data_IF_804014108439
#
_entry.id   IF_804014108439
#
_cell.length_a   1.000
_cell.length_b   1.000
_cell.length_c   1.000
_cell.angle_alpha   90.00
_cell.angle_beta   90.00
_cell.angle_gamma   90.00
#
_symmetry.space_group_name_H-M   'P 1'
#
loop_
_entity.id
_entity.type
_entity.pdbx_description
1 polymer ?
#
# COMPACT_ATOMS: atom_id res chain seq x y z
N UNK A 1 -2.29 10.09 -19.60
CA UNK A 1 -1.76 9.42 -18.34
C UNK A 1 -1.40 10.36 -17.55
N UNK A 2 -1.48 10.33 -15.81
CA UNK A 2 -0.67 11.33 -14.82
C UNK A 2 0.26 10.78 -14.52
N UNK A 3 1.51 11.33 -14.56
CA UNK A 3 2.37 10.61 -13.24
C UNK A 3 1.92 11.61 -12.00
N UNK A 4 1.63 10.48 -10.69
CA UNK A 4 1.80 10.54 -9.89
C UNK A 4 3.09 11.06 -9.18
N UNK A 5 3.87 10.22 -8.93
CA UNK A 5 5.18 10.95 -8.22
C UNK A 5 6.50 9.82 -9.25
N UNK A 6 7.70 10.01 -9.19
CA UNK A 6 8.59 9.44 -9.31
C UNK A 6 9.71 9.48 -8.32
N UNK A 7 10.37 8.47 -7.94
CA UNK A 7 11.38 7.75 -6.35
C UNK A 7 12.51 7.02 -7.46
N UNK A 8 13.54 7.99 -7.59
CA UNK A 8 15.12 7.49 -7.60
C UNK A 8 15.34 6.54 -6.14
N UNK A 9 15.91 5.38 -6.88
CA UNK A 9 16.47 3.93 -5.90
C UNK A 9 18.34 4.81 -5.85
N UNK A 10 18.73 5.82 -5.81
CA UNK A 10 20.22 6.34 -5.53
C UNK A 10 20.15 5.92 -4.05
N UNK A 11 19.39 6.15 -3.02
CA UNK A 11 19.70 5.91 -1.71
C UNK A 11 19.73 4.83 -1.50
N UNK A 12 19.05 3.46 -2.48
CA UNK A 12 19.14 2.02 -1.60
C UNK A 12 20.12 1.71 -2.44
N UNK A 13 21.13 2.39 -3.59
CA UNK A 13 22.28 1.95 -3.95
C UNK A 13 21.76 1.36 -5.72
N UNK A 14 21.09 1.87 -6.29
CA UNK A 14 20.83 1.56 -7.36
C UNK A 14 20.66 2.87 -8.13
N UNK A 15 21.61 3.58 -8.70
CA UNK A 15 21.65 5.27 -8.93
C UNK A 15 21.04 5.19 -10.41
N UNK A 16 20.88 4.02 -11.19
CA UNK A 16 20.79 4.24 -11.94
C UNK A 16 19.01 3.87 -12.12
N UNK A 17 18.12 3.50 -10.88
CA UNK A 17 16.76 2.54 -11.18
C UNK A 17 16.06 3.85 -10.51
N UNK A 18 15.06 4.18 -11.27
CA UNK A 18 13.85 5.39 -10.59
C UNK A 18 12.14 4.04 -10.93
N UNK A 19 11.60 4.47 -10.12
CA UNK A 19 10.27 3.80 -9.75
C UNK A 19 9.70 5.44 -10.30
N UNK A 20 8.10 5.19 -11.41
CA UNK A 20 7.43 6.09 -11.91
C UNK A 20 6.08 5.07 -11.66
N UNK A 21 4.77 6.09 -10.53
CA UNK A 21 4.21 5.76 -10.38
C UNK A 21 2.82 6.80 -11.37
N UNK A 22 2.27 6.54 -11.48
CA UNK A 22 1.27 6.76 -12.86
C UNK A 22 -0.23 6.23 -12.63
N UNK A 23 -1.11 7.14 -13.52
CA UNK A 23 -2.28 6.30 -13.59
C UNK A 23 -3.01 6.97 -14.93
N UNK A 24 -3.41 5.93 -15.49
CA UNK A 24 -3.89 5.66 -16.98
C UNK A 24 -5.28 6.61 -17.04
N UNK A 25 -5.67 7.94 -17.34
CA UNK A 25 -6.69 8.88 -17.37
C UNK A 25 -7.58 8.54 -16.05
N UNK A 26 -6.97 8.85 -15.03
CA UNK A 26 -7.58 8.98 -13.95
C UNK A 26 -9.27 10.12 -13.97
N UNK A 27 -10.08 9.63 -13.42
CA UNK A 27 -10.65 10.29 -12.19
C UNK A 27 -10.24 10.89 -11.21
N UNK A 28 -10.53 12.60 -10.96
CA UNK A 28 -10.41 13.32 -10.12
C UNK A 28 -11.69 13.51 -9.15
N UNK A 29 -11.26 13.58 -7.97
CA UNK A 29 -12.25 13.21 -6.72
C UNK A 29 -11.41 14.23 -5.72
N UNK A 30 -12.25 15.23 -5.49
CA UNK A 30 -11.52 16.84 -4.58
C UNK A 30 -12.42 16.11 -3.17
N UNK A 31 -11.76 16.24 -2.21
CA UNK A 31 -12.30 15.68 -0.72
C UNK A 31 -13.28 16.63 -0.45
N UNK A 32 -14.60 16.02 0.25
CA UNK A 32 -15.22 17.45 0.83
C UNK A 32 -14.51 19.07 1.52
N UNK A 33 -13.52 18.30 2.47
CA UNK A 33 -12.49 19.95 2.85
C UNK A 33 -12.20 20.88 1.77
N UNK A 34 -11.95 20.56 0.58
CA UNK A 34 -11.80 21.77 0.05
C UNK A 34 -13.34 22.40 -0.19
N UNK A 35 -14.51 21.93 0.19
CA UNK A 35 -15.68 23.10 -0.33
C UNK A 35 -15.96 23.22 0.99
N UNK A 36 -15.73 22.34 2.31
CA UNK A 36 -16.17 22.80 3.67
C UNK A 36 -14.66 22.70 4.34
N UNK A 37 -14.96 24.19 5.04
CA UNK A 37 -13.53 24.11 6.12
C UNK A 37 -13.61 23.14 7.43
N UNK A 38 -15.41 23.04 7.87
CA UNK A 38 -15.65 22.44 8.67
C UNK A 38 -15.57 20.74 8.63
N UNK A 39 -15.09 20.46 7.23
CA UNK A 39 -15.64 19.48 6.87
C UNK A 39 -15.01 17.64 7.70
N UNK A 40 -15.55 17.30 8.29
CA UNK A 40 -15.22 16.03 9.41
C UNK A 40 -14.44 14.97 8.67
N UNK A 41 -13.27 14.87 8.61
CA UNK A 41 -12.39 13.80 7.76
C UNK A 41 -12.51 12.81 8.33
N UNK A 42 -13.19 11.53 7.42
CA UNK A 42 -13.72 10.20 7.87
C UNK A 42 -12.38 8.99 7.31
N UNK A 43 -12.77 7.93 7.75
CA UNK A 43 -11.55 6.89 7.67
C UNK A 43 -10.94 6.90 5.88
N UNK A 44 -11.95 6.78 4.99
CA UNK A 44 -11.71 6.90 3.73
C UNK A 44 -10.58 7.94 3.32
N UNK A 45 -11.19 9.22 4.02
CA UNK A 45 -10.52 10.39 3.90
C UNK A 45 -9.06 10.26 4.22
N UNK A 46 -8.60 9.66 5.61
CA UNK A 46 -7.41 9.03 5.93
C UNK A 46 -6.63 8.81 5.26
N UNK A 47 -6.74 7.59 3.79
CA UNK A 47 -6.58 7.05 2.93
C UNK A 47 -6.07 8.01 1.66
N UNK A 48 -7.35 8.94 1.50
CA UNK A 48 -7.48 9.33 -0.07
C UNK A 48 -7.21 10.72 0.31
N UNK A 49 -8.24 11.77 1.24
CA UNK A 49 -8.13 12.64 1.02
C UNK A 49 -8.69 13.10 -0.67
N UNK A 50 -8.35 14.49 -1.05
CA UNK A 50 -8.29 14.70 -2.40
C UNK A 50 -7.79 13.78 -3.28
N UNK A 51 -8.21 12.55 -4.33
CA UNK A 51 -7.74 11.66 -4.61
C UNK A 51 -8.00 11.13 -6.56
N UNK A 52 -7.02 10.23 -6.70
CA UNK A 52 -7.35 10.01 -8.34
C UNK A 52 -7.76 8.46 -8.16
N UNK A 53 -8.78 8.32 -9.20
CA UNK A 53 -9.45 7.11 -8.54
C UNK A 53 -9.28 6.43 -10.71
N UNK A 54 -8.93 4.82 -10.50
CA UNK A 54 -8.29 4.24 -12.09
C UNK A 54 -7.56 3.68 -11.96
N UNK A 55 -6.77 2.78 -12.70
CA UNK A 55 -6.24 2.08 -13.10
C UNK A 55 -4.27 2.64 -13.05
N UNK A 56 -3.35 2.21 -11.83
CA UNK A 56 -2.26 2.62 -11.36
C UNK A 56 -1.06 1.56 -11.57
N UNK A 57 -0.14 2.13 -12.40
CA UNK A 57 0.98 1.55 -12.94
C UNK A 57 1.65 2.12 -12.25
N UNK A 58 3.02 1.05 -12.06
CA UNK A 58 4.92 1.32 -11.82
C UNK A 58 4.99 1.03 -12.80
N UNK A 59 6.34 1.93 -13.24
CA UNK A 59 7.51 1.33 -13.93
C UNK A 59 8.48 1.57 -13.31
N UNK A 60 9.54 0.35 -13.65
CA UNK A 60 10.93 0.53 -13.47
C UNK A 60 11.62 0.99 -14.53
N UNK A 61 12.35 2.67 -14.48
CA UNK A 61 12.81 2.78 -15.38
C UNK A 61 14.82 2.98 -15.48
N UNK A 62 14.86 2.79 -16.44
CA UNK A 62 16.54 2.95 -16.31
C UNK A 62 17.12 4.04 -16.78
N UNK A 63 17.79 5.25 -15.93
CA UNK A 63 18.17 6.88 -16.03
C UNK A 63 19.36 6.52 -17.27
N UNK A 64 19.93 5.97 -17.50
CA UNK A 64 21.15 5.59 -17.89
C UNK A 64 21.22 5.57 -19.35
N UNK A 65 20.29 3.91 -19.38
CA UNK A 65 19.87 3.76 -20.61
C UNK A 65 18.82 4.44 -21.80
N UNK A 66 18.07 5.23 -20.72
CA UNK A 66 16.70 5.94 -20.92
C UNK A 66 15.93 4.86 -21.41
N UNK A 67 15.62 3.81 -20.35
CA UNK A 67 14.88 2.44 -20.81
C UNK A 67 13.82 2.16 -20.04
N UNK A 68 12.73 1.68 -20.27
CA UNK A 68 11.78 1.39 -19.14
C UNK A 68 12.30 -0.23 -19.19
N UNK A 69 12.41 -0.73 -18.02
CA UNK A 69 12.88 -2.31 -17.33
C UNK A 69 11.84 -3.08 -17.35
N UNK A 70 10.26 -2.56 -16.64
CA UNK A 70 9.28 -3.25 -16.60
C UNK A 70 7.84 -2.61 -15.84
N UNK A 71 6.65 -2.62 -16.04
CA UNK A 71 5.64 -1.61 -15.87
C UNK A 71 4.58 -3.33 -15.23
N UNK A 72 4.46 -2.44 -13.71
CA UNK A 72 3.07 -3.40 -13.40
C UNK A 72 2.21 -2.82 -13.13
N UNK A 73 0.97 -3.28 -13.05
CA UNK A 73 -0.62 -2.80 -12.61
C UNK A 73 -0.73 -2.93 -11.09
N UNK A 74 -0.47 -2.07 -10.35
CA UNK A 74 -1.63 -2.40 -8.96
C UNK A 74 -2.67 -3.01 -8.66
N UNK A 75 -2.46 -4.21 -8.37
CA UNK A 75 -3.79 -4.97 -8.26
C UNK A 75 -4.22 -4.75 -6.49
N UNK A 76 -5.58 -4.37 -6.66
CA UNK A 76 -6.33 -4.38 -5.44
C UNK A 76 -8.30 -5.17 -6.23
N UNK A 77 -8.60 -4.94 -5.31
CA UNK A 77 -10.62 -5.04 -6.32
C UNK A 77 -11.13 -4.15 -6.81
N UNK A 78 -11.00 -2.88 -6.30
CA UNK A 78 -11.32 -1.64 -6.69
C UNK A 78 -10.55 -0.71 -8.01
N UNK A 79 -9.40 -1.52 -7.77
CA UNK A 79 -8.19 -0.47 -8.34
C UNK A 79 -7.80 0.72 -7.16
N UNK A 80 -6.63 1.30 -6.91
CA UNK A 80 -6.40 1.74 -5.79
C UNK A 80 -7.06 3.49 -6.13
N UNK A 81 -7.12 4.09 -5.12
CA UNK A 81 -7.68 5.41 -4.82
C UNK A 81 -6.04 6.07 -4.48
N UNK A 82 -5.56 6.99 -5.25
CA UNK A 82 -4.44 6.99 -4.91
C UNK A 82 -4.67 8.74 -4.69
N UNK A 83 -4.01 9.57 -3.57
CA UNK A 83 -4.09 10.66 -3.06
C UNK A 83 -3.08 12.09 -3.69
N UNK A 84 -3.78 13.05 -4.24
CA UNK A 84 -3.09 14.21 -4.71
C UNK A 84 -2.81 14.96 -3.91
N UNK A 85 -3.94 15.05 -2.90
CA UNK A 85 -3.77 15.96 -1.49
C UNK A 85 -4.57 15.41 -0.12
N UNK A 86 -3.70 15.02 0.90
CA UNK A 86 -4.24 14.65 2.25
C UNK A 86 -3.98 15.42 3.12
N UNK A 87 -4.25 15.17 4.69
CA UNK A 87 -4.17 15.64 5.92
C UNK A 87 -2.82 14.94 6.60
N UNK A 88 -1.71 15.85 6.86
CA UNK A 88 -1.14 15.05 7.32
C UNK A 88 -1.52 14.36 8.52
N UNK A 89 -0.33 13.63 9.39
CA UNK A 89 -0.84 12.51 10.48
C UNK A 89 -1.22 11.19 10.20
N UNK A 90 -1.60 10.42 9.09
CA UNK A 90 -2.19 9.85 8.61
C UNK A 90 -1.26 8.71 7.83
N UNK A 91 -1.41 7.65 7.03
CA UNK A 91 -0.38 6.90 6.52
C UNK A 91 0.50 6.94 5.54
N UNK A 92 0.39 8.36 4.61
CA UNK A 92 0.98 8.55 3.76
C UNK A 92 1.89 10.01 4.78
N UNK A 93 3.27 9.73 4.17
CA UNK A 93 4.06 11.27 4.37
C UNK A 93 3.54 12.30 3.71
N UNK A 94 3.70 13.22 4.37
CA UNK A 94 2.93 14.40 3.42
C UNK A 94 3.80 15.83 4.38
N UNK A 95 5.07 16.51 3.79
CA UNK A 95 5.56 17.47 3.60
C UNK A 95 4.92 18.42 3.49
N UNK A 96 6.11 19.88 4.04
CA UNK A 96 4.91 21.21 3.64
C UNK A 96 3.77 21.78 4.55
N UNK A 97 3.65 22.88 4.44
CA UNK A 97 2.08 23.74 5.14
C UNK A 97 1.08 23.34 4.38
N UNK A 98 0.54 22.92 5.17
CA UNK A 98 -0.78 22.41 4.27
C UNK A 98 -1.63 24.13 3.71
N UNK A 99 -2.52 23.72 2.96
CA UNK A 99 -3.19 24.79 2.45
C UNK A 99 -4.28 25.16 3.21
N UNK A 100 -5.50 26.06 3.05
CA UNK A 100 -6.54 26.34 3.93
C UNK A 100 -7.44 25.03 4.25
N UNK A 101 -7.37 23.90 3.65
CA UNK A 101 -8.41 22.86 3.67
C UNK A 101 -7.34 21.84 4.39
N UNK A 102 -6.46 22.01 4.80
CA UNK A 102 -5.44 21.23 5.99
C UNK A 102 -5.10 19.90 4.89
N UNK A 103 -5.12 19.93 4.05
CA UNK A 103 -4.39 19.11 2.63
C UNK A 103 -2.96 19.53 2.24
N UNK A 104 -2.11 18.54 2.02
CA UNK A 104 -0.66 18.77 1.04
C UNK A 104 -0.64 17.76 0.38
N UNK A 105 0.05 17.87 -0.61
CA UNK A 105 0.93 16.55 -1.87
C UNK A 105 1.53 15.78 -0.74
N UNK A 106 1.11 14.23 -0.81
CA UNK A 106 1.68 13.15 -0.22
C UNK A 106 3.18 12.50 -1.09
N UNK A 107 3.71 11.72 0.12
CA UNK A 107 4.74 11.32 -1.08
C UNK A 107 4.37 10.10 -0.62
N UNK A 108 3.69 9.24 -1.84
CA UNK A 108 3.19 7.84 -1.61
C UNK A 108 4.06 6.91 -2.00
N UNK A 109 5.18 6.84 -2.50
CA UNK A 109 6.67 6.05 -2.95
C UNK A 109 7.52 6.39 -1.46
N UNK A 110 6.87 6.96 -0.52
CA UNK A 110 7.96 6.53 0.84
C UNK A 110 8.62 5.29 1.01
N UNK A 111 9.78 5.14 0.34
CA UNK A 111 10.20 3.80 0.44
C UNK A 111 10.75 3.30 1.64
N UNK A 112 10.72 2.34 1.90
CA UNK A 112 11.14 1.62 3.36
C UNK A 112 11.33 0.04 3.17
N UNK A 113 11.83 -0.07 4.24
CA UNK A 113 12.21 -1.75 3.99
C UNK A 113 11.18 -2.36 4.82
N UNK A 114 10.56 -2.46 4.09
CA UNK A 114 9.00 -3.50 4.73
C UNK A 114 9.99 -5.34 4.80
N UNK A 115 10.58 -5.75 3.74
CA UNK A 115 10.75 -6.99 3.50
C UNK A 115 11.99 -7.74 5.03
N UNK A 116 12.53 -6.50 5.47
CA UNK A 116 13.63 -7.10 6.49
C UNK A 116 15.03 -7.14 5.70
N UNK A 117 15.13 -6.86 4.25
CA UNK A 117 16.49 -7.54 3.91
C UNK A 117 17.58 -5.69 4.20
N UNK A 118 17.39 -5.34 4.82
CA UNK A 118 18.08 -3.87 5.55
C UNK A 118 17.97 -2.86 4.42
N UNK A 119 16.91 -2.82 3.63
CA UNK A 119 17.00 -1.84 2.25
C UNK A 119 15.72 -1.41 2.33
N UNK A 120 15.59 0.61 1.72
CA UNK A 120 14.11 1.23 1.79
C UNK A 120 14.08 0.64 0.46
N UNK A 121 13.37 0.09 -0.31
CA UNK A 121 13.31 -0.16 -1.69
C UNK A 121 11.70 -0.62 -1.78
N UNK A 122 10.63 -0.58 -0.83
CA UNK A 122 9.41 -0.89 -1.28
C UNK A 122 8.65 0.46 -0.62
N UNK A 123 7.18 0.81 -1.17
CA UNK A 123 6.38 1.56 -0.43
C UNK A 123 5.02 0.80 -0.33
N UNK A 124 4.07 1.19 0.70
CA UNK A 124 3.01 0.63 0.59
C UNK A 124 1.93 1.82 -0.12
N UNK A 125 0.96 0.87 -0.74
CA UNK A 125 -0.58 1.71 -0.69
C UNK A 125 -1.15 1.15 0.57
N UNK A 126 -1.98 2.20 0.22
CA UNK A 126 -3.13 2.10 1.61
C UNK A 126 -4.54 2.18 1.04
N UNK A 127 -5.74 1.84 1.51
CA UNK A 127 -6.92 2.13 0.49
C UNK A 127 -7.76 1.83 1.63
N UNK A 128 -8.67 2.72 2.55
CA UNK A 128 -9.79 2.27 3.06
C UNK A 128 -11.25 2.26 2.56
N UNK A 129 -12.02 1.57 1.87
CA UNK A 129 -13.66 1.91 1.54
C UNK A 129 -13.82 2.26 2.95
N UNK A 130 -14.28 1.89 3.76
CA UNK A 130 -14.31 2.28 4.92
C UNK A 130 -14.20 2.35 6.42
N UNK A 131 -14.48 2.75 7.47
CA UNK A 131 -13.52 2.44 9.19
C UNK A 131 -13.44 1.17 9.40
N UNK A 132 -14.03 -0.23 8.50
CA UNK A 132 -13.81 -1.52 8.86
C UNK A 132 -12.54 -2.04 8.79
N UNK A 133 -12.35 -1.73 7.36
CA UNK A 133 -10.74 -1.64 7.03
C UNK A 133 -10.02 -0.89 6.27
N UNK A 134 -9.04 -1.32 6.06
CA UNK A 134 -7.76 -0.67 5.62
C UNK A 134 -6.59 -1.73 4.56
N UNK A 135 -7.01 -1.65 3.21
CA UNK A 135 -6.43 -2.28 2.18
C UNK A 135 -5.00 -2.10 2.40
N UNK A 136 -3.95 -2.98 2.37
CA UNK A 136 -2.37 -1.89 2.44
C UNK A 136 -2.02 -3.68 1.03
N UNK A 137 -1.40 -3.00 0.34
CA UNK A 137 -0.65 -3.61 -1.26
C UNK A 137 1.21 -2.74 -0.57
N UNK A 138 2.04 -4.21 -0.72
CA UNK A 138 3.31 -3.63 -1.48
C UNK A 138 4.01 -3.85 -2.60
N UNK A 139 4.74 -2.87 -2.84
CA UNK A 139 4.91 -2.64 -4.23
C UNK A 139 6.25 -1.97 -3.90
N UNK A 140 7.38 -3.15 -4.89
CA UNK A 140 8.91 -2.10 -4.27
C UNK A 140 10.00 -2.88 -5.88
N UNK A 141 11.24 -2.17 -5.52
CA UNK A 141 12.15 -3.17 -6.39
C UNK A 141 12.74 -4.34 -5.95
N UNK A 142 12.59 -5.55 -6.65
CA UNK A 142 13.07 -6.85 -6.96
C UNK A 142 14.67 -6.38 -7.44
N UNK A 143 15.48 -6.37 -6.17
CA UNK A 143 17.24 -6.76 -6.69
C UNK A 143 17.30 -8.07 -7.51
N UNK A 144 16.79 -8.88 -7.11
CA UNK A 144 16.77 -10.05 -7.70
C UNK A 144 16.42 -10.50 -9.14
N UNK A 145 15.05 -10.03 -9.57
CA UNK A 145 15.23 -9.70 -10.45
C UNK A 145 15.57 -8.84 -11.53
N UNK A 146 15.79 -7.59 -11.13
CA UNK A 146 15.83 -6.41 -11.65
C UNK A 146 15.00 -5.57 -11.87
N UNK A 147 13.58 -5.78 -11.50
CA UNK A 147 12.25 -5.77 -11.90
C UNK A 147 11.37 -4.44 -10.75
N UNK A 148 10.74 -4.21 -10.64
CA UNK A 148 9.46 -3.87 -9.89
C UNK A 148 8.73 -4.81 -9.98
N UNK A 149 7.76 -5.45 -8.82
CA UNK A 149 7.03 -5.88 -8.37
C UNK A 149 5.97 -6.09 -7.45
N UNK A 150 5.05 -5.69 -7.47
CA UNK A 150 3.88 -6.08 -6.15
C UNK A 150 3.88 -7.57 -5.32
N UNK A 151 3.98 -7.53 -4.39
CA UNK A 151 4.94 -8.40 -3.70
C UNK A 151 3.83 -9.59 -2.71
N UNK A 152 4.02 -10.93 -3.63
CA UNK A 152 2.27 -11.80 -3.61
C UNK A 152 2.38 -12.05 -1.63
N UNK A 153 1.18 -12.43 -1.09
CA UNK A 153 0.98 -12.49 -0.40
C UNK A 153 -0.03 -14.25 -0.28
N UNK A 154 0.44 -15.31 0.06
CA UNK A 154 0.00 -16.65 0.02
C UNK A 154 -0.26 -16.70 1.62
N UNK A 155 -1.72 -16.47 1.46
CA UNK A 155 -2.42 -16.21 2.82
C UNK A 155 -3.33 -18.07 2.97
N UNK A 156 -2.93 -18.50 4.30
CA UNK A 156 -3.98 -19.64 4.50
C UNK A 156 -4.86 -18.74 5.28
N UNK A 157 -6.45 -19.38 4.97
CA UNK A 157 -7.03 -18.87 6.32
C UNK A 157 -7.74 -20.08 6.91
N UNK A 158 -7.96 -19.96 7.94
CA UNK A 158 -8.84 -20.89 9.10
C UNK A 158 -9.89 -20.20 9.84
N UNK A 159 -10.91 -20.54 9.51
CA UNK A 159 -12.46 -20.01 9.84
C UNK A 159 -12.69 -21.57 11.07
N UNK A 160 -13.91 -21.42 12.03
CA UNK A 160 -14.48 -21.96 13.18
C UNK A 160 -14.65 -23.28 12.96
N UNK A 161 -14.87 -23.44 11.73
CA UNK A 161 -15.36 -24.80 11.11
C UNK A 161 -14.04 -25.53 10.49
N UNK A 162 -12.69 -24.93 10.75
CA UNK A 162 -11.55 -25.53 10.68
C UNK A 162 -10.84 -26.03 9.24
N UNK A 163 -11.90 -25.14 8.49
CA UNK A 163 -11.75 -25.35 6.93
C UNK A 163 -10.53 -24.63 6.41
N UNK A 164 -9.74 -25.14 5.86
CA UNK A 164 -8.24 -24.17 5.43
C UNK A 164 -8.78 -23.87 3.56
N UNK A 165 -8.54 -22.79 3.44
CA UNK A 165 -8.03 -22.26 2.48
C UNK A 165 -7.42 -21.32 2.28
N UNK A 166 -6.26 -21.94 0.97
CA UNK A 166 -4.95 -21.35 0.65
C UNK A 166 -5.19 -20.07 -0.69
N UNK A 167 -4.79 -18.91 -0.30
CA UNK A 167 -4.90 -18.22 -1.92
C UNK A 167 -3.62 -17.24 -1.78
N UNK A 168 -3.29 -16.91 -3.06
CA UNK A 168 -2.07 -15.78 -3.57
C UNK A 168 -3.18 -14.46 -3.17
N UNK A 169 -2.76 -13.76 -2.67
CA UNK A 169 -3.33 -12.12 -2.36
C UNK A 169 -2.77 -11.20 -2.53
N UNK A 170 -2.92 -9.82 -3.02
CA UNK A 170 -1.86 -9.07 -3.85
C UNK A 170 -2.27 -7.83 -2.82
N UNK A 171 -3.11 -7.68 -1.91
CA UNK A 171 -3.01 -6.83 -0.36
C UNK A 171 -3.67 -7.52 0.89
N UNK A 172 -3.19 -7.03 1.89
CA UNK A 172 -3.88 -7.48 3.28
C UNK A 172 -4.11 -6.07 3.76
N UNK A 173 -5.20 -6.68 4.88
CA UNK A 173 -5.73 -6.04 5.49
C UNK A 173 -5.27 -5.40 6.77
N UNK A 174 -4.64 -4.17 7.09
CA UNK A 174 -3.80 -3.51 7.51
C UNK A 174 -2.29 -3.86 7.43
N UNK A 175 -2.04 -4.94 6.69
CA UNK A 175 -0.46 -5.67 7.40
C UNK A 175 1.01 -4.57 6.96
N UNK A 176 0.96 -3.44 6.21
CA UNK A 176 1.90 -2.70 6.45
C UNK A 176 1.40 -1.47 7.11
N UNK A 177 0.43 -1.70 7.64
CA UNK A 177 0.34 -0.24 8.77
C UNK A 177 0.97 -0.78 9.84
N UNK A 178 0.55 -1.50 10.26
CA UNK A 178 0.83 -2.45 11.58
C UNK A 178 2.62 -2.75 11.55
N UNK A 179 3.07 -2.18 13.10
CA UNK A 179 4.57 -2.32 13.45
C UNK A 179 4.82 -3.61 13.52
N UNK A 180 5.65 -4.03 12.61
CA UNK A 180 6.71 -5.58 12.50
C UNK A 180 6.76 -6.11 13.87
N UNK A 181 6.60 -7.44 14.63
CA UNK A 181 7.22 -7.80 15.72
C UNK A 181 8.53 -7.93 15.43
N UNK A 182 9.32 -8.20 14.28
CA UNK A 182 10.51 -8.36 13.89
C UNK A 182 10.68 -8.40 12.39
N UNK A 183 11.72 -7.45 11.52
CA UNK A 183 12.26 -7.01 10.25
C UNK A 183 11.56 -8.50 9.25
N UNK A 184 10.47 -8.01 8.28
CA UNK A 184 10.14 -8.99 7.73
C UNK A 184 8.70 -9.97 8.29
N UNK A 185 8.13 -9.58 9.36
CA UNK A 185 7.15 -10.74 10.22
C UNK A 185 6.46 -9.89 11.40
N UNK A 186 5.12 -10.32 10.98
CA UNK A 186 3.85 -9.55 11.98
C UNK A 186 3.02 -10.52 12.65
N UNK A 187 2.67 -10.06 13.42
CA UNK A 187 1.54 -10.87 13.94
C UNK A 187 0.59 -9.80 14.57
N UNK A 188 -0.63 -9.98 14.67
CA UNK A 188 -1.68 -8.90 15.24
C UNK A 188 -3.35 -8.96 14.76
N UNK A 189 -3.99 -8.69 15.34
CA UNK A 189 -5.17 -9.19 15.34
C UNK A 189 -5.98 -7.95 15.20
N UNK A 190 -7.87 -7.98 14.58
CA UNK A 190 -8.11 -7.24 13.81
C UNK A 190 -10.03 -7.85 14.67
N UNK A 191 -10.46 -6.80 15.66
CA UNK A 191 -11.72 -7.29 15.74
C UNK A 191 -12.65 -7.00 15.20
N UNK A 192 -13.53 -7.55 14.21
CA UNK A 192 -14.47 -7.18 13.63
C UNK A 192 -15.73 -7.92 14.28
N UNK A 193 -16.36 -8.05 15.49
CA UNK A 193 -17.32 -8.60 15.70
C UNK A 193 -18.11 -7.80 16.19
N UNK A 194 -17.87 -6.42 16.99
CA UNK A 194 -18.64 -5.21 16.94
C UNK A 194 -19.50 -5.21 15.75
N UNK A 195 -19.04 -5.25 14.63
CA UNK A 195 -19.70 -4.75 13.34
C UNK A 195 -20.38 -6.26 12.67
N UNK A 196 -20.48 -7.41 13.53
CA UNK A 196 -20.93 -8.59 12.75
C UNK A 196 -20.08 -9.41 11.71
N UNK A 197 -18.99 -8.88 11.99
CA UNK A 197 -17.60 -9.86 11.49
C UNK A 197 -16.81 -10.91 12.44
N UNK A 198 -15.91 -11.16 12.39
CA UNK A 198 -15.50 -12.18 12.62
C UNK A 198 -13.84 -11.81 13.41
N UNK A 199 -13.34 -12.06 14.93
CA UNK A 199 -12.06 -11.61 15.47
C UNK A 199 -10.63 -12.25 14.54
N UNK A 200 -10.06 -11.86 13.51
CA UNK A 200 -9.58 -12.31 12.93
C UNK A 200 -7.94 -11.91 13.29
N UNK A 201 -7.12 -12.78 13.37
CA UNK A 201 -5.70 -13.12 13.53
C UNK A 201 -4.69 -13.62 12.75
N UNK A 202 -3.45 -12.65 12.57
CA UNK A 202 -2.75 -13.12 11.72
C UNK A 202 -1.33 -13.21 12.07
N UNK A 203 -0.81 -13.74 11.68
CA UNK A 203 0.57 -14.02 11.46
C UNK A 203 1.10 -14.36 10.32
N UNK A 204 2.33 -13.39 9.44
CA UNK A 204 2.76 -13.08 7.83
C UNK A 204 4.08 -12.69 8.23
N UNK A 205 5.29 -13.67 7.05
CA UNK A 205 5.97 -13.61 7.28
C UNK A 205 6.97 -13.51 5.49
N UNK A 206 7.87 -12.92 5.64
CA UNK A 206 8.65 -12.57 4.39
C UNK A 206 9.38 -14.04 4.12
N UNK A 207 8.92 -14.41 3.09
CA UNK A 207 10.30 -15.22 2.15
C UNK A 207 10.64 -14.62 0.90
N UNK A 208 11.86 -14.61 1.46
CA UNK A 208 13.03 -13.99 0.83
C UNK A 208 13.53 -14.94 -0.72
N UNK A 209 13.17 -16.51 -0.58
CA UNK A 209 13.46 -17.51 -2.32
C UNK A 209 12.46 -16.94 -2.71
N UNK A 210 11.20 -16.89 -2.33
CA UNK A 210 10.06 -16.90 -3.33
C UNK A 210 9.66 -15.20 -4.01
N UNK A 211 10.39 -14.58 -3.01
CA UNK A 211 9.67 -12.63 -2.99
C UNK A 211 8.19 -12.48 -2.76
N UNK A 212 8.00 -12.96 -1.87
CA UNK A 212 6.79 -13.08 -1.34
C UNK A 212 6.30 -13.23 0.52
N UNK A 213 5.15 -12.57 0.94
CA UNK A 213 4.88 -12.96 2.06
C UNK A 213 4.31 -14.45 2.24
N UNK A 214 4.19 -14.73 3.33
CA UNK A 214 3.37 -16.00 3.88
C UNK A 214 3.01 -16.11 4.71
N UNK A 215 1.56 -16.52 5.33
CA UNK A 215 1.05 -16.68 6.43
C UNK A 215 -0.16 -17.19 6.87
N UNK A 216 -0.89 -17.01 8.02
CA UNK A 216 -2.25 -17.57 8.03
C UNK A 216 -3.16 -16.67 8.87
N UNK A 217 -4.38 -16.43 8.68
CA UNK A 217 -5.48 -16.09 9.39
C UNK A 217 -6.30 -17.08 9.90
N UNK A 218 -6.71 -16.59 11.24
CA UNK A 218 -7.22 -17.61 11.77
C UNK A 218 -8.47 -16.68 12.57
N UNK A 219 -9.55 -16.88 11.71
CA UNK A 219 -11.54 -15.92 11.90
C UNK A 219 -12.18 -16.78 12.95
N UNK A 220 -12.39 -16.51 13.83
CA UNK A 220 -13.14 -16.75 15.05
C UNK A 220 -14.58 -15.75 14.94
N UNK A 221 -15.55 -16.59 14.71
CA UNK A 221 -16.62 -15.56 15.10
C UNK A 221 -17.03 -16.04 17.00
N UNK A 222 -18.37 -14.96 17.52
CA UNK A 222 -18.50 -15.52 18.94
C UNK A 222 -18.91 -16.81 19.63
#
# INVERSE_FOLDING_TARGET
AVIIETQSLKSGGYPDRTLILWMQNPSKHPSGANEDPEYFYTCPDQTRGSYYGGIAKVLLFNVKTNSSINTIEIKQEEGPSLPYAIRKGYYYDVEGKPDKAGEAKPHIMSLKDYNGDGKSLEFAVFDALACMGLETALIGYSEKQDKVIQYPILMVSEGDDKQKTEKTLYSCDYLFSKKPESPGYWKYEIDYRGRGGTLDKYEIRYNLQKESFEGKCVSTEK
#
